data_IF_656161775884
#
_entry.id   IF_656161775884
#
_cell.length_a   1.000
_cell.length_b   1.000
_cell.length_c   1.000
_cell.angle_alpha   90.00
_cell.angle_beta   90.00
_cell.angle_gamma   90.00
#
_symmetry.space_group_name_H-M   'P 1'
#
loop_
_entity.id
_entity.type
_entity.pdbx_description
1 polymer ?
#
# COMPACT_ATOMS: atom_id res chain seq x y z
N UNK A 1 -0.56 -1.76 15.47
CA UNK A 1 -2.04 -1.65 14.22
C UNK A 1 -3.42 -2.07 15.54
N UNK A 2 -2.86 -2.14 16.51
CA UNK A 2 -4.40 -3.22 17.54
C UNK A 2 -5.48 -1.80 17.41
N UNK A 3 -5.21 -0.67 16.93
CA UNK A 3 -6.61 0.03 17.03
C UNK A 3 -6.63 0.55 15.75
N UNK A 4 -6.14 -0.18 14.64
CA UNK A 4 -6.45 0.44 13.14
C UNK A 4 -7.63 -0.32 13.27
N UNK A 5 -8.63 0.98 12.67
CA UNK A 5 -10.02 0.52 12.19
C UNK A 5 -10.54 -0.30 10.94
N UNK A 6 -9.14 -0.11 9.70
CA UNK A 6 -9.72 0.06 8.54
C UNK A 6 -9.19 -1.86 8.37
N UNK A 7 -9.05 -2.22 7.72
CA UNK A 7 -8.35 -3.34 6.78
C UNK A 7 -6.98 -3.43 7.37
N UNK A 8 -6.72 -4.49 8.05
CA UNK A 8 -5.44 -4.69 8.60
C UNK A 8 -4.19 -5.06 7.27
N UNK A 9 -3.08 -4.48 7.19
CA UNK A 9 -2.12 -4.86 6.14
C UNK A 9 -1.77 -6.62 6.21
N UNK A 10 -0.47 -6.59 5.52
CA UNK A 10 -0.15 -6.03 4.59
C UNK A 10 -1.20 -6.30 3.67
N UNK A 11 -1.50 -5.10 2.52
CA UNK A 11 -1.71 -4.58 1.52
C UNK A 11 -0.98 -4.98 -0.01
N UNK A 12 -1.60 -5.03 -1.36
CA UNK A 12 -0.48 -5.64 -2.43
C UNK A 12 -1.51 -4.93 -3.49
N UNK A 13 -0.97 -4.78 -4.27
CA UNK A 13 -1.38 -4.75 -5.77
C UNK A 13 -1.82 -5.70 -6.51
N UNK A 14 -2.98 -5.88 -6.98
CA UNK A 14 -3.14 -6.78 -7.91
C UNK A 14 -3.49 -6.60 -9.12
N UNK A 15 -2.90 -7.08 -9.98
CA UNK A 15 -2.54 -6.88 -11.58
C UNK A 15 -3.72 -7.98 -11.94
N UNK A 16 -5.13 -7.01 -12.18
CA UNK A 16 -5.92 -8.28 -13.22
C UNK A 16 -5.89 -8.52 -14.85
N UNK A 17 -5.91 -9.79 -14.65
CA UNK A 17 -5.76 -10.06 -15.97
C UNK A 17 -6.56 -9.51 -16.95
N UNK A 18 -6.30 -9.58 -18.47
CA UNK A 18 -6.28 -9.10 -19.62
C UNK A 18 -8.02 -8.01 -19.51
N UNK A 19 -7.63 -6.77 -19.22
CA UNK A 19 -9.01 -5.66 -19.39
C UNK A 19 -9.22 -4.81 -17.99
N UNK A 20 -8.82 -5.30 -16.87
CA UNK A 20 -8.50 -4.69 -16.17
C UNK A 20 -7.82 -3.73 -15.31
N UNK A 21 -7.93 -3.03 -14.46
CA UNK A 21 -7.17 -1.73 -13.49
C UNK A 21 -6.35 -2.48 -12.44
N UNK A 22 -5.17 -1.96 -12.19
CA UNK A 22 -4.76 -2.09 -10.70
C UNK A 22 -6.04 -1.89 -9.45
N UNK A 23 -5.89 -2.76 -8.67
CA UNK A 23 -6.68 -2.78 -7.72
C UNK A 23 -5.75 -3.00 -6.26
N UNK A 24 -6.24 -3.08 -5.21
CA UNK A 24 -5.36 -3.76 -3.76
C UNK A 24 -6.15 -4.60 -2.74
N UNK A 25 -5.54 -5.70 -2.71
CA UNK A 25 -5.44 -6.99 -2.11
C UNK A 25 -4.89 -6.76 -0.63
N UNK A 26 -5.81 -7.57 0.46
CA UNK A 26 -4.75 -7.58 1.63
C UNK A 26 -4.56 -9.06 1.57
N UNK A 27 -3.12 -9.33 1.85
CA UNK A 27 -2.12 -11.11 2.06
C UNK A 27 -2.19 -11.24 3.39
N UNK A 28 -2.38 -12.84 2.88
CA UNK A 28 -1.78 -13.47 4.34
C UNK A 28 -1.01 -14.81 3.90
N UNK A 29 -0.13 -14.77 4.04
CA UNK A 29 1.20 -15.66 3.79
C UNK A 29 1.08 -15.67 2.36
N UNK A 30 1.78 -14.66 1.51
CA UNK A 30 1.76 -14.48 0.17
C UNK A 30 0.38 -14.70 -0.75
N UNK A 31 -0.58 -14.77 -0.34
CA UNK A 31 -1.74 -14.70 -0.89
C UNK A 31 -2.98 -13.73 -0.50
N UNK A 32 -3.71 -13.25 -1.88
CA UNK A 32 -4.51 -12.36 -1.61
C UNK A 32 -5.80 -13.22 -0.69
N UNK A 33 -6.46 -12.03 0.26
CA UNK A 33 -7.49 -12.76 1.17
C UNK A 33 -8.53 -11.83 1.36
N UNK A 34 -8.50 -10.77 0.67
CA UNK A 34 -9.18 -9.69 0.86
C UNK A 34 -9.50 -8.42 0.08
N UNK A 35 -9.97 -7.99 -0.99
CA UNK A 35 -10.55 -7.25 -2.06
C UNK A 35 -10.21 -5.56 -0.95
N UNK A 36 -9.12 -4.59 -1.09
CA UNK A 36 -9.43 -3.55 -0.08
C UNK A 36 -10.18 -2.15 -0.71
N UNK A 37 -9.46 -2.08 -2.37
CA UNK A 37 -9.65 -0.90 -3.29
C UNK A 37 -9.87 -1.96 -4.37
N UNK A 38 -11.14 -1.54 -5.35
CA UNK A 38 -11.30 -1.92 -6.59
C UNK A 38 -11.38 -0.31 -7.36
N UNK A 39 -10.65 -0.18 -8.66
CA UNK A 39 -10.76 0.91 -9.30
C UNK A 39 -11.67 0.34 -10.69
N UNK A 40 -12.66 0.60 -10.97
CA UNK A 40 -13.34 0.77 -12.15
C UNK A 40 -14.14 -0.72 -12.51
N UNK A 41 -15.30 -1.01 -12.78
CA UNK A 41 -16.21 -1.43 -13.72
C UNK A 41 -16.06 -1.19 -14.96
N UNK A 42 -16.27 -1.87 -16.18
CA UNK A 42 -16.14 -1.94 -17.47
C UNK A 42 -16.52 -0.72 -18.27
N UNK A 43 -17.22 -0.20 -17.52
CA UNK A 43 -18.25 1.42 -18.28
C UNK A 43 -17.35 2.56 -17.45
N UNK A 44 -16.47 2.75 -16.87
CA UNK A 44 -15.33 3.96 -16.90
C UNK A 44 -14.38 4.42 -17.88
N UNK A 45 -14.54 2.98 -19.01
CA UNK A 45 -13.73 2.85 -20.40
C UNK A 45 -14.06 4.29 -20.94
N UNK A 46 -15.13 4.94 -20.86
CA UNK A 46 -15.22 6.85 -21.68
C UNK A 46 -14.45 7.52 -21.16
N UNK A 47 -13.78 7.69 -20.09
CA UNK A 47 -13.06 8.80 -19.21
C UNK A 47 -11.70 8.50 -19.02
N UNK A 48 -10.99 7.57 -18.89
CA UNK A 48 -9.25 7.78 -18.55
C UNK A 48 -8.58 6.75 -19.46
N UNK A 49 -8.10 6.80 -20.69
CA UNK A 49 -7.35 6.90 -21.62
C UNK A 49 -6.32 7.12 -21.46
N UNK A 50 -5.10 6.23 -21.01
CA UNK A 50 -3.12 6.33 -20.94
C UNK A 50 -3.04 6.35 -19.68
N UNK A 51 -3.29 6.49 -18.10
CA UNK A 51 -2.79 6.53 -17.26
C UNK A 51 -2.23 4.95 -16.17
N UNK A 52 -2.17 4.18 -17.07
CA UNK A 52 -2.14 2.59 -16.51
C UNK A 52 -0.62 2.54 -15.49
N UNK A 53 0.30 3.84 -15.61
CA UNK A 53 1.41 3.83 -15.37
C UNK A 53 0.87 5.04 -13.64
N UNK A 54 0.04 6.05 -13.86
CA UNK A 54 -0.12 6.75 -12.57
C UNK A 54 -0.90 6.10 -11.62
N UNK A 55 -1.55 5.21 -12.31
CA UNK A 55 -2.64 4.19 -11.55
C UNK A 55 -1.99 3.50 -10.69
N UNK A 56 -0.57 2.62 -11.29
CA UNK A 56 -0.19 1.71 -10.56
C UNK A 56 0.58 2.80 -9.35
N UNK A 57 1.42 3.47 -9.86
CA UNK A 57 2.22 4.32 -8.81
C UNK A 57 1.30 4.82 -7.52
N UNK A 58 -0.20 5.38 -7.66
CA UNK A 58 -1.26 5.31 -7.30
C UNK A 58 -1.46 3.88 -5.87
N UNK A 59 -1.77 2.79 -6.51
CA UNK A 59 -2.07 1.87 -6.11
C UNK A 59 -0.71 1.07 -5.11
N UNK A 60 0.49 1.54 -5.42
CA UNK A 60 1.52 1.39 -4.94
C UNK A 60 2.05 1.96 -3.32
N UNK A 61 1.19 3.51 -3.56
CA UNK A 61 1.33 4.75 -2.25
C UNK A 61 0.21 3.69 -1.22
N UNK A 62 -0.76 3.94 -2.13
CA UNK A 62 -1.70 2.96 -1.09
C UNK A 62 -1.97 1.63 -0.83
N UNK A 63 -0.96 0.97 -0.92
CA UNK A 63 -0.63 -0.50 -0.62
C UNK A 63 0.58 -0.22 -0.15
N UNK A 64 1.04 0.58 0.16
CA UNK A 64 2.17 1.20 1.22
C UNK A 64 1.47 1.56 2.48
N UNK A 65 0.38 1.99 2.57
CA UNK A 65 -0.05 3.04 3.64
C UNK A 65 -0.11 2.36 5.35
N UNK A 66 -0.51 1.03 5.50
CA UNK A 66 -0.34 0.63 6.65
C UNK A 66 1.57 0.96 7.13
N UNK A 67 2.26 0.35 6.46
CA UNK A 67 3.69 -0.07 6.67
C UNK A 67 4.13 1.78 7.10
N UNK A 68 4.10 2.56 5.94
CA UNK A 68 4.06 4.00 6.27
C UNK A 68 3.42 4.50 7.55
N UNK A 69 2.15 4.06 7.88
CA UNK A 69 1.56 4.57 9.26
C UNK A 69 2.71 4.17 10.20
N UNK A 70 2.66 2.79 10.44
CA UNK A 70 3.47 2.06 10.90
C UNK A 70 5.11 2.82 11.30
N UNK A 71 5.62 3.41 10.32
CA UNK A 71 6.97 3.55 10.29
C UNK A 71 7.08 5.50 10.59
N UNK A 72 5.83 6.00 10.30
CA UNK A 72 5.50 6.97 11.03
C UNK A 72 5.75 7.46 12.19
N UNK A 73 4.84 6.12 13.22
CA UNK A 73 4.46 6.25 14.39
C UNK A 73 5.38 5.75 15.10
N UNK A 74 6.73 5.08 15.01
CA UNK A 74 8.08 4.59 14.72
C UNK A 74 9.33 5.92 14.93
N UNK A 75 8.65 6.70 13.74
CA UNK A 75 9.50 8.30 13.91
C UNK A 75 9.74 9.39 15.19
N UNK A 76 7.91 9.11 15.65
CA UNK A 76 7.50 10.05 16.22
C UNK A 76 8.09 9.24 17.81
N UNK A 77 7.96 7.97 17.90
CA UNK A 77 8.71 7.10 19.22
C UNK A 77 10.15 7.72 18.99
N UNK A 78 10.80 7.82 18.13
CA UNK A 78 12.63 7.96 17.92
C UNK A 78 12.56 9.77 18.81
N UNK A 79 11.77 11.03 18.01
CA UNK A 79 12.19 11.78 18.62
C UNK A 79 12.01 11.86 20.22
N UNK A 80 11.03 10.93 21.13
CA UNK A 80 10.95 10.90 22.11
C UNK A 80 11.87 9.92 23.05
N UNK A 81 13.22 9.39 22.11
CA UNK A 81 14.16 8.79 23.14
C UNK A 81 13.70 6.81 22.97
N UNK A 82 12.77 6.36 22.70
CA UNK A 82 11.78 5.28 23.23
C UNK A 82 12.42 4.17 22.38
N UNK A 83 12.64 3.95 20.91
CA UNK A 83 13.17 3.20 20.13
C UNK A 83 14.34 2.65 19.79
N UNK A 84 14.49 1.85 19.01
CA UNK A 84 16.05 1.74 18.05
C UNK A 84 16.14 1.93 17.49
N UNK A 85 16.90 2.97 16.65
CA UNK A 85 17.02 3.57 15.89
C UNK A 85 17.46 3.07 14.26
N UNK A 86 18.24 1.82 14.43
CA UNK A 86 18.77 1.25 13.10
C UNK A 86 17.05 0.84 12.92
N UNK A 87 16.24 0.21 13.37
CA UNK A 87 15.34 -0.75 12.99
C UNK A 87 14.19 0.53 12.14
N UNK A 88 13.54 1.65 12.87
CA UNK A 88 12.63 2.60 12.47
C UNK A 88 13.64 3.00 10.89
N UNK A 89 14.71 3.82 11.30
CA UNK A 89 15.22 3.91 9.37
C UNK A 89 14.39 2.87 8.22
N UNK A 90 14.81 1.48 9.07
CA UNK A 90 14.95 0.34 7.97
C UNK A 90 13.81 0.31 7.52
N UNK A 91 12.35 0.03 9.17
CA UNK A 91 11.16 0.29 8.27
C UNK A 91 10.79 1.32 7.36
N UNK A 92 10.84 2.10 7.98
CA UNK A 92 10.63 3.80 6.63
C UNK A 92 10.80 3.54 5.48
N UNK A 93 12.24 2.90 5.06
CA UNK A 93 12.63 3.10 3.92
C UNK A 93 12.25 1.51 3.10
N UNK A 94 11.49 1.00 3.92
CA UNK A 94 11.01 -0.26 2.88
C UNK A 94 9.81 0.30 2.84
N UNK A 95 8.81 1.25 3.93
CA UNK A 95 7.46 1.22 3.32
C UNK A 95 7.58 2.44 2.20
N UNK A 96 8.46 3.38 2.05
CA UNK A 96 9.07 4.06 0.81
C UNK A 96 9.15 3.61 -0.81
N UNK A 97 10.12 1.99 -0.70
CA UNK A 97 10.46 1.40 -1.62
C UNK A 97 9.28 0.82 -1.67
N UNK A 98 8.13 0.81 -1.06
CA UNK A 98 6.78 -0.20 -1.34
C UNK A 98 6.10 0.85 -2.12
N UNK A 99 5.85 1.70 -1.51
CA UNK A 99 5.24 3.36 -1.69
C UNK A 99 5.71 3.73 -3.71
N UNK A 100 6.73 3.50 -3.51
CA UNK A 100 7.42 3.86 -4.94
C UNK A 100 7.41 2.77 -5.86
N UNK A 101 6.80 2.05 -5.51
CA UNK A 101 6.57 0.50 -6.38
C UNK A 101 8.53 -0.05 -6.95
N UNK A 102 9.23 0.33 -6.12
CA UNK A 102 11.03 -0.80 -5.96
C UNK A 102 11.21 -1.79 -5.39
#
# INVERSE_FOLDING_TARGET
MEDFKGTPGPWGVTHVVEGHKPGIDAYQNGKPTKTVILWATAEEWAGIINEGSEQLANANLIAAAPELLDALQNLIKWKVGTVNHYRAYNDAQSAINKALGL
#
